data_IF_333562721627
#
_entry.id   IF_333562721627
#
_cell.length_a   1.000
_cell.length_b   1.000
_cell.length_c   1.000
_cell.angle_alpha   90.00
_cell.angle_beta   90.00
_cell.angle_gamma   90.00
#
_symmetry.space_group_name_H-M   'P 1'
#
loop_
_entity.id
_entity.type
_entity.pdbx_description
1 polymer ?
#
# COMPACT_ATOMS: atom_id res chain seq x y z
N UNK A 1 -39.28 -19.54 11.88
CA UNK A 1 -37.92 -19.48 11.72
C UNK A 1 -37.22 -18.00 12.48
N UNK A 2 -36.50 -18.21 13.30
CA UNK A 2 -35.58 -16.84 13.66
C UNK A 2 -35.38 -15.92 12.75
N UNK A 3 -35.33 -14.54 12.31
CA UNK A 3 -34.82 -14.19 11.84
C UNK A 3 -33.52 -14.02 11.04
N UNK A 4 -33.39 -14.03 10.58
CA UNK A 4 -31.52 -14.26 9.85
C UNK A 4 -30.86 -12.85 9.82
N UNK A 5 -30.28 -12.42 11.24
CA UNK A 5 -29.49 -11.11 11.73
C UNK A 5 -28.69 -11.16 10.98
N UNK A 6 -28.50 -9.63 9.90
CA UNK A 6 -27.43 -9.55 9.11
C UNK A 6 -26.12 -8.75 10.08
N UNK A 7 -24.90 -9.61 9.60
CA UNK A 7 -24.10 -9.50 10.27
C UNK A 7 -23.07 -8.57 10.19
N UNK A 8 -22.39 -7.77 11.29
CA UNK A 8 -21.82 -6.66 10.94
C UNK A 8 -20.35 -7.01 10.73
N UNK A 9 -19.71 -6.09 9.91
CA UNK A 9 -18.47 -5.66 9.81
C UNK A 9 -17.77 -4.88 9.82
N UNK A 10 -16.72 -4.35 10.89
CA UNK A 10 -16.22 -3.03 10.84
C UNK A 10 -14.32 -3.05 9.66
N UNK A 11 -14.60 -2.18 9.44
CA UNK A 11 -13.14 -1.97 8.68
C UNK A 11 -12.57 -1.19 9.15
N UNK A 12 -10.97 -0.67 9.90
CA UNK A 12 -10.66 -0.10 10.35
C UNK A 12 -9.66 0.53 9.22
N UNK A 13 -9.90 1.79 8.81
CA UNK A 13 -9.78 2.84 7.44
C UNK A 13 -8.56 3.44 7.07
N UNK A 14 -7.56 3.00 6.59
CA UNK A 14 -6.76 4.45 6.35
C UNK A 14 -6.51 5.27 5.38
N UNK A 15 -7.68 5.16 4.28
CA UNK A 15 -7.60 6.35 3.46
C UNK A 15 -8.48 7.44 3.87
N UNK A 16 -8.78 7.39 5.01
CA UNK A 16 -9.85 8.32 5.68
C UNK A 16 -8.90 8.85 6.85
N UNK A 17 -8.85 10.41 6.65
CA UNK A 17 -8.19 11.26 7.27
C UNK A 17 -6.38 11.49 7.18
N UNK A 18 -6.03 10.48 6.06
CA UNK A 18 -4.77 11.03 4.91
C UNK A 18 -4.41 12.06 3.96
N UNK A 19 -3.56 12.18 3.88
CA UNK A 19 -2.96 13.00 2.73
C UNK A 19 -1.99 12.59 1.93
N UNK A 20 -2.15 10.98 2.06
CA UNK A 20 -1.53 10.11 0.79
C UNK A 20 -2.57 9.10 -0.22
N UNK A 21 -2.68 9.87 -1.40
CA UNK A 21 -3.41 9.03 -2.22
C UNK A 21 -3.23 7.36 -2.12
N UNK A 22 -1.88 6.85 -1.84
CA UNK A 22 -1.68 5.64 -1.75
C UNK A 22 -2.37 4.35 -1.14
N UNK A 23 -2.83 5.48 0.47
CA UNK A 23 -3.76 4.71 1.02
C UNK A 23 -5.36 4.18 0.69
N UNK A 24 -5.84 5.23 -0.13
CA UNK A 24 -6.83 5.33 -1.26
C UNK A 24 -6.94 3.98 -1.64
N UNK A 25 -5.76 4.16 -2.46
CA UNK A 25 -5.21 2.64 -3.21
C UNK A 25 -5.56 0.94 -2.71
N UNK A 26 -4.62 1.13 -1.59
CA UNK A 26 -4.51 0.17 -0.78
C UNK A 26 -5.99 -0.21 -0.12
N UNK A 27 -6.62 0.76 0.11
CA UNK A 27 -8.29 0.76 1.19
C UNK A 27 -9.32 0.20 -0.59
N UNK A 28 -9.09 0.77 -1.51
CA UNK A 28 -9.59 0.12 -2.48
C UNK A 28 -9.85 -1.23 -2.68
N UNK A 29 -8.32 -1.98 -3.16
CA UNK A 29 -8.32 -3.34 -2.88
C UNK A 29 -8.64 -3.97 -1.61
N UNK A 30 -8.67 -3.67 -0.52
CA UNK A 30 -8.88 -4.36 1.03
C UNK A 30 -10.76 -4.07 0.28
N UNK A 31 -11.43 -3.13 0.45
CA UNK A 31 -12.66 -3.40 0.34
C UNK A 31 -13.08 -4.24 -0.94
N UNK A 32 -12.88 -4.18 -2.17
CA UNK A 32 -12.82 -5.16 -2.96
C UNK A 32 -12.93 -6.82 -2.53
N UNK A 33 -11.81 -6.86 -1.81
CA UNK A 33 -11.54 -8.38 -1.54
C UNK A 33 -12.25 -8.83 -0.28
N UNK A 34 -12.51 -7.63 0.88
CA UNK A 34 -13.11 -8.17 1.97
C UNK A 34 -15.25 -8.26 1.98
N UNK A 35 -15.44 -7.40 0.74
CA UNK A 35 -17.00 -7.29 -0.01
C UNK A 35 -17.05 -8.71 -0.73
N UNK A 36 -16.15 -9.19 -1.50
CA UNK A 36 -16.32 -10.94 -2.15
C UNK A 36 -16.07 -11.95 -1.01
N UNK A 37 -15.38 -11.62 0.20
CA UNK A 37 -15.19 -12.56 1.46
C UNK A 37 -16.51 -12.41 2.53
N UNK A 38 -17.26 -11.55 2.88
CA UNK A 38 -18.14 -11.09 3.52
C UNK A 38 -19.59 -10.27 2.80
N UNK A 39 -20.22 -10.77 1.53
CA UNK A 39 -21.16 -10.60 0.42
C UNK A 39 -22.69 -9.81 1.49
N UNK A 40 -22.69 -10.63 2.32
CA UNK A 40 -24.19 -10.43 3.06
C UNK A 40 -23.79 -9.76 4.50
N UNK A 41 -22.45 -9.17 4.86
CA UNK A 41 -22.40 -8.35 5.90
C UNK A 41 -22.75 -6.33 5.52
N UNK A 42 -23.39 -6.42 6.42
CA UNK A 42 -22.98 -4.54 6.40
C UNK A 42 -21.87 -4.30 7.12
N UNK A 43 -21.06 -3.19 6.24
CA UNK A 43 -20.10 -2.75 6.66
C UNK A 43 -20.14 -1.21 7.29
N UNK A 44 -19.33 -1.35 8.26
CA UNK A 44 -19.09 0.25 8.76
C UNK A 44 -17.30 0.56 8.33
N UNK A 45 -16.92 1.77 7.99
CA UNK A 45 -15.67 2.16 8.13
C UNK A 45 -15.35 3.15 8.78
N UNK A 46 -13.84 3.56 9.67
CA UNK A 46 -13.84 3.76 11.02
C UNK A 46 -12.34 4.44 10.62
N UNK A 47 -12.43 5.17 10.76
CA UNK A 47 -10.66 6.33 10.07
C UNK A 47 -9.80 5.71 11.47
N UNK A 48 -8.49 5.44 11.32
CA UNK A 48 -7.38 5.10 11.77
C UNK A 48 -6.54 6.33 12.13
N UNK A 49 -6.34 7.45 11.73
CA UNK A 49 -6.08 8.25 11.48
C UNK A 49 -6.52 9.20 12.64
N UNK A 50 -7.64 8.75 12.87
CA UNK A 50 -8.59 9.46 14.15
C UNK A 50 -8.42 9.25 15.50
N UNK A 51 -8.69 9.62 16.67
CA UNK A 51 -9.14 8.87 18.01
C UNK A 51 -10.16 8.22 17.71
N UNK A 52 -10.62 6.62 18.30
CA UNK A 52 -11.88 6.09 18.34
C UNK A 52 -12.39 6.71 19.44
N UNK A 53 -13.51 7.34 18.98
CA UNK A 53 -14.30 7.64 20.14
C UNK A 53 -15.93 6.69 20.44
N UNK A 54 -16.81 6.78 21.28
CA UNK A 54 -17.16 6.21 21.57
C UNK A 54 -18.30 5.47 20.53
N UNK A 55 -18.90 6.08 19.52
CA UNK A 55 -19.62 5.71 18.57
C UNK A 55 -18.58 4.70 17.72
N UNK A 56 -17.62 4.82 17.23
CA UNK A 56 -16.51 3.87 16.80
C UNK A 56 -16.79 2.74 17.32
N UNK A 57 -16.31 2.72 18.72
CA UNK A 57 -16.05 1.81 19.25
C UNK A 57 -17.16 0.73 19.64
N UNK A 58 -18.27 1.32 19.52
CA UNK A 58 -19.81 0.64 19.57
C UNK A 58 -19.53 -0.08 18.35
N UNK A 59 -19.08 0.55 17.42
CA UNK A 59 -19.27 -0.52 16.19
C UNK A 59 -18.38 -1.35 16.50
N UNK A 60 -17.00 -1.20 16.50
CA UNK A 60 -16.17 -2.58 16.59
C UNK A 60 -16.85 -3.55 17.77
N UNK A 61 -17.23 -3.03 18.76
CA UNK A 61 -17.77 -4.06 19.86
C UNK A 61 -19.15 -4.97 19.49
N UNK A 62 -19.52 -4.39 18.56
CA UNK A 62 -21.04 -4.85 18.31
C UNK A 62 -21.18 -5.65 16.44
N UNK A 63 -19.87 -5.23 16.18
CA UNK A 63 -19.00 -5.93 14.64
C UNK A 63 -18.60 -7.52 14.88
N UNK A 64 -19.39 -8.30 14.35
CA UNK A 64 -18.88 -10.04 14.33
C UNK A 64 -17.21 -10.14 13.76
N UNK A 65 -17.00 -9.26 13.24
CA UNK A 65 -15.67 -8.96 12.31
C UNK A 65 -15.11 -7.53 12.34
N UNK A 66 -13.91 -7.13 12.71
CA UNK A 66 -12.97 -5.78 12.99
C UNK A 66 -11.93 -6.43 11.51
N UNK A 67 -11.93 -5.52 10.61
CA UNK A 67 -10.06 -6.14 9.75
C UNK A 67 -9.92 -4.27 10.19
N UNK A 68 -8.38 -4.40 10.53
CA UNK A 68 -7.40 -3.60 9.89
C UNK A 68 -7.34 -3.42 8.48
N UNK A 69 -7.33 -2.92 7.90
CA UNK A 69 -7.16 -3.05 6.35
C UNK A 69 -5.07 -1.99 6.09
N UNK A 70 -4.32 -3.01 5.69
CA UNK A 70 -3.37 -2.25 5.78
C UNK A 70 -3.09 -0.35 5.20
N UNK A 71 -1.99 -0.20 5.45
CA UNK A 71 -1.22 0.41 5.16
C UNK A 71 0.13 0.06 5.67
N UNK A 72 1.46 1.16 5.71
CA UNK A 72 2.23 0.48 6.94
C UNK A 72 2.29 1.25 8.31
N UNK A 73 0.78 1.09 9.11
CA UNK A 73 0.34 1.37 10.04
C UNK A 73 1.15 0.46 11.18
N UNK A 74 1.95 0.01 11.62
CA UNK A 74 2.21 -0.86 12.48
C UNK A 74 3.87 -0.20 12.81
N UNK A 75 4.93 -0.15 14.11
CA UNK A 75 6.14 0.40 14.28
C UNK A 75 6.03 0.19 15.52
N UNK A 76 7.53 -0.14 16.08
CA UNK A 76 8.23 -0.89 17.13
C UNK A 76 7.97 0.69 18.46
N UNK A 77 7.11 1.68 18.03
CA UNK A 77 7.23 3.31 18.66
C UNK A 77 5.47 3.85 18.81
N UNK A 78 4.74 2.54 18.64
CA UNK A 78 3.15 3.12 18.64
C UNK A 78 2.68 4.82 19.18
N UNK A 79 3.08 4.41 20.70
CA UNK A 79 3.14 6.04 21.23
C UNK A 79 3.87 7.33 20.73
N UNK A 80 4.79 6.85 19.84
CA UNK A 80 5.17 8.26 19.26
C UNK A 80 4.71 8.47 17.73
N UNK A 81 4.53 7.47 17.25
CA UNK A 81 3.97 7.22 15.50
C UNK A 81 2.62 7.08 15.49
N UNK A 82 2.12 7.93 15.23
CA UNK A 82 0.22 7.47 15.45
C UNK A 82 -0.79 7.67 14.02
N UNK A 83 -0.09 6.82 13.03
CA UNK A 83 -0.79 6.52 12.14
C UNK A 83 -1.87 5.57 12.34
N UNK A 84 -2.37 4.42 13.39
CA UNK A 84 -3.50 4.11 14.08
C UNK A 84 -3.14 5.19 16.01
N UNK A 85 -4.40 5.77 15.63
CA UNK A 85 -4.76 6.91 16.91
C UNK A 85 -5.79 5.94 17.92
N UNK A 86 -4.85 4.96 18.21
CA UNK A 86 -5.31 4.19 19.82
C UNK A 86 -4.42 3.87 20.88
N UNK A 87 -5.05 4.59 21.72
CA UNK A 87 -4.60 4.37 23.12
C UNK A 87 -4.91 2.75 23.91
N UNK A 88 -4.10 2.73 25.03
CA UNK A 88 -4.43 1.44 25.99
C UNK A 88 -5.45 1.40 26.67
N UNK A 89 -6.47 2.33 27.11
CA UNK A 89 -7.48 2.21 27.24
C UNK A 89 -8.57 1.73 26.54
N UNK A 90 -8.76 2.57 25.26
CA UNK A 90 -9.44 1.90 24.05
C UNK A 90 -8.93 0.24 23.11
N UNK A 91 -7.77 0.07 23.70
CA UNK A 91 -7.24 -0.90 23.44
C UNK A 91 -7.87 -2.38 24.10
N UNK A 92 -7.91 -1.71 25.43
CA UNK A 92 -8.61 -2.84 26.63
C UNK A 92 -10.19 -3.09 26.28
N UNK A 93 -11.02 -2.11 25.84
CA UNK A 93 -12.53 -2.48 25.16
C UNK A 93 -12.31 -2.89 23.73
N UNK A 94 -11.53 -2.73 23.16
CA UNK A 94 -11.77 -3.69 22.10
C UNK A 94 -11.48 -5.25 22.03
N UNK A 95 -10.05 -5.31 23.00
CA UNK A 95 -9.49 -6.59 23.36
C UNK A 95 -9.60 -7.39 22.12
N UNK A 96 -8.58 -8.26 22.07
CA UNK A 96 -8.54 -9.56 21.12
C UNK A 96 -9.66 -9.36 19.98
N UNK A 97 -10.05 -8.39 19.36
CA UNK A 97 -11.07 -7.97 18.15
C UNK A 97 -10.69 -7.94 16.69
N UNK A 98 -9.36 -7.26 16.71
CA UNK A 98 -8.98 -6.97 15.37
C UNK A 98 -8.64 -7.64 14.70
N UNK A 99 -8.67 -8.14 13.42
CA UNK A 99 -7.66 -8.85 12.50
C UNK A 99 -7.08 -8.10 11.28
N UNK A 100 -5.93 -8.54 11.14
CA UNK A 100 -5.22 -7.60 9.99
C UNK A 100 -5.30 -8.26 8.56
N UNK A 101 -5.46 -7.19 7.72
CA UNK A 101 -5.02 -7.57 6.42
C UNK A 101 -4.48 -6.58 5.75
N UNK A 102 -3.23 -7.49 5.52
CA UNK A 102 -1.99 -6.37 4.40
C UNK A 102 -1.51 -6.01 5.03
N UNK A 103 -1.39 -5.46 6.27
CA UNK A 103 -0.98 -4.18 7.34
C UNK A 103 1.14 -4.56 7.25
N UNK A 104 1.37 -3.68 7.43
CA UNK A 104 3.19 -3.92 7.16
C UNK A 104 3.36 -2.68 8.42
N UNK A 105 4.93 -2.72 8.76
CA UNK A 105 6.18 -2.37 9.43
C UNK A 105 6.15 -1.09 8.50
N UNK A 106 6.74 0.34 9.57
CA UNK A 106 6.39 1.38 9.09
C UNK A 106 8.16 1.36 8.16
N UNK A 107 9.08 1.04 8.66
CA UNK A 107 10.30 0.96 8.61
C UNK A 107 11.40 0.46 9.62
N UNK A 108 12.15 -0.05 8.96
CA UNK A 108 13.53 -0.80 9.69
C UNK A 108 13.97 -0.20 11.14
N UNK A 109 12.90 -0.21 12.02
CA UNK A 109 13.03 -0.29 13.53
C UNK A 109 14.15 -1.09 14.28
N UNK A 110 14.10 -0.03 15.69
CA UNK A 110 14.69 -1.68 16.51
C UNK A 110 13.33 -2.05 17.14
N UNK A 111 13.52 -3.20 18.17
CA UNK A 111 12.19 -4.41 18.96
C UNK A 111 10.99 -3.12 19.88
N UNK A 112 10.30 -3.88 19.06
CA UNK A 112 9.15 -3.18 19.77
C UNK A 112 9.02 -2.64 21.21
N UNK A 113 8.96 -1.47 21.41
CA UNK A 113 9.16 -1.07 23.13
C UNK A 113 7.66 -1.78 23.69
N UNK A 114 7.56 -1.54 25.24
CA UNK A 114 6.95 -2.51 25.91
C UNK A 114 5.30 -1.84 25.59
N UNK A 115 5.10 -0.83 25.47
CA UNK A 115 3.64 0.04 24.98
C UNK A 115 2.90 -0.57 23.61
N UNK A 116 3.44 -0.42 22.73
CA UNK A 116 3.45 -1.32 21.20
C UNK A 116 3.19 -2.98 21.59
N UNK A 117 4.19 -3.61 21.85
CA UNK A 117 4.07 -4.86 22.65
C UNK A 117 2.17 -5.44 23.62
N UNK A 118 2.15 -4.41 24.73
CA UNK A 118 0.91 -4.71 25.37
C UNK A 118 -0.25 -4.33 24.11
N UNK A 119 -0.17 -3.35 23.21
CA UNK A 119 -1.08 -2.35 22.38
C UNK A 119 -1.69 -3.65 21.55
N UNK A 120 -0.37 -4.21 20.90
CA UNK A 120 -0.67 -5.03 19.76
C UNK A 120 -1.82 -6.25 20.77
N UNK A 121 -0.90 -6.94 21.41
CA UNK A 121 -1.23 -8.12 22.03
C UNK A 121 -2.68 -8.17 22.63
N UNK A 122 -3.03 -6.70 23.00
CA UNK A 122 -4.36 -6.35 23.17
C UNK A 122 -5.55 -6.47 22.45
N UNK A 123 -5.15 -6.01 21.36
CA UNK A 123 -6.26 -5.95 20.02
C UNK A 123 -6.27 -6.86 19.06
N UNK A 124 -5.41 -7.64 18.69
CA UNK A 124 -5.30 -8.50 17.64
C UNK A 124 -5.57 -9.42 18.11
N UNK A 125 -6.72 -9.98 17.32
CA UNK A 125 -7.43 -11.77 17.88
C UNK A 125 -6.25 -12.60 18.28
N UNK A 126 -6.75 -13.11 19.13
CA UNK A 126 -6.20 -14.57 19.15
C UNK A 126 -6.64 -16.01 18.35
N UNK A 127 -7.87 -15.50 18.10
CA UNK A 127 -8.92 -16.91 17.34
C UNK A 127 -8.10 -16.53 15.94
N UNK A 128 -8.20 -15.58 15.17
CA UNK A 128 -7.79 -15.74 13.84
C UNK A 128 -6.63 -15.28 13.11
N UNK A 129 -6.39 -15.86 11.88
CA UNK A 129 -4.97 -15.43 11.64
C UNK A 129 -5.12 -13.93 10.78
N UNK A 130 -3.67 -13.63 10.93
CA UNK A 130 -3.88 -12.05 10.17
C UNK A 130 -2.84 -12.10 8.95
N UNK A 131 -3.40 -11.52 8.04
CA UNK A 131 -2.40 -11.28 7.37
C UNK A 131 -1.16 -10.04 7.20
N UNK A 132 -0.55 -9.88 6.76
CA UNK A 132 0.85 -9.05 6.84
C UNK A 132 1.18 -9.26 5.37
N UNK A 133 1.92 -7.84 4.93
CA UNK A 133 2.22 -7.44 3.71
C UNK A 133 3.52 -7.92 2.98
N UNK A 134 4.39 -7.95 3.63
CA UNK A 134 5.66 -8.38 3.74
C UNK A 134 5.98 -9.75 5.05
N UNK A 135 7.64 -10.11 4.72
CA UNK A 135 8.07 -10.80 5.64
C UNK A 135 8.51 -10.02 6.86
N UNK A 136 8.98 -8.94 6.90
CA UNK A 136 9.89 -8.07 7.56
C UNK A 136 7.96 -7.86 8.73
N UNK A 137 7.25 -7.60 8.21
CA UNK A 137 5.98 -7.51 9.14
C UNK A 137 6.23 -8.73 9.92
N UNK A 138 6.16 -10.04 9.43
CA UNK A 138 5.29 -10.86 9.78
C UNK A 138 6.36 -11.82 11.01
N UNK A 139 8.27 -11.14 10.71
CA UNK A 139 9.20 -11.57 11.68
C UNK A 139 8.42 -10.82 13.23
N UNK A 140 8.47 -9.12 13.08
CA UNK A 140 8.37 -8.47 14.10
C UNK A 140 7.13 -9.03 15.22
N UNK A 141 6.54 -9.18 14.55
CA UNK A 141 4.78 -9.82 14.83
C UNK A 141 5.66 -10.66 16.04
N UNK A 142 5.78 -12.39 15.05
CA UNK A 142 6.81 -13.43 16.04
C UNK A 142 7.73 -13.07 17.06
N UNK A 143 8.30 -12.23 16.82
CA UNK A 143 9.27 -11.58 17.99
C UNK A 143 8.66 -11.16 19.14
N UNK A 144 7.57 -10.52 19.01
CA UNK A 144 6.50 -10.10 20.04
C UNK A 144 5.68 -11.40 20.30
N UNK A 145 5.75 -12.28 20.39
CA UNK A 145 4.78 -13.74 20.18
C UNK A 145 3.36 -13.42 19.59
N UNK A 146 3.55 -12.62 18.80
CA UNK A 146 2.06 -12.64 17.74
C UNK A 146 2.14 -13.96 16.44
N UNK A 147 2.34 -15.16 16.62
CA UNK A 147 2.16 -16.10 16.01
C UNK A 147 1.90 -16.49 15.07
N UNK A 148 0.32 -16.27 15.22
CA UNK A 148 -0.80 -16.58 14.36
C UNK A 148 -0.55 -15.50 13.12
N UNK A 149 0.26 -15.43 12.64
CA UNK A 149 0.92 -14.48 11.13
C UNK A 149 1.08 -15.48 10.01
N UNK A 150 0.43 -14.54 9.13
CA UNK A 150 0.96 -14.79 7.51
C UNK A 150 1.39 -13.70 6.55
N UNK A 151 2.01 -14.05 5.73
CA UNK A 151 3.00 -13.23 4.85
C UNK A 151 1.39 -13.33 3.48
N UNK A 152 0.47 -12.54 3.40
CA UNK A 152 0.01 -12.62 2.16
C UNK A 152 0.22 -12.10 0.75
N UNK A 153 1.11 -10.86 1.43
CA UNK A 153 1.38 -9.95 0.61
C UNK A 153 0.17 -8.63 0.81
N UNK A 154 0.23 -7.31 -0.01
CA UNK A 154 -0.35 -6.63 -0.18
C UNK A 154 -1.94 -6.74 -0.62
N UNK A 155 -3.14 -6.50 -0.25
CA UNK A 155 -4.19 -6.79 -1.28
C UNK A 155 -4.12 -6.23 -2.77
N UNK A 156 -3.35 -5.22 -2.04
CA UNK A 156 -2.95 -4.42 -3.80
C UNK A 156 -2.56 -5.28 -5.01
N UNK A 157 -1.97 -6.36 -4.51
CA UNK A 157 -1.32 -7.49 -5.55
C UNK A 157 -1.98 -9.00 -5.43
N UNK A 158 -2.91 -8.61 -5.16
CA UNK A 158 -3.53 -9.98 -4.66
C UNK A 158 -4.13 -10.93 -6.54
N UNK A 159 -4.19 -9.74 -7.40
CA UNK A 159 -5.28 -10.06 -8.60
C UNK A 159 -3.92 -9.96 -9.64
N UNK A 160 -2.23 -10.02 -9.23
CA UNK A 160 -1.15 -9.63 -10.52
C UNK A 160 -1.14 -10.96 -10.37
N UNK A 161 -2.37 -12.34 -10.88
CA UNK A 161 -2.03 -13.31 -11.72
C UNK A 161 -0.98 -13.48 -12.53
N UNK A 162 -0.08 -14.80 -12.66
CA UNK A 162 0.50 -15.27 -14.00
C UNK A 162 0.31 -14.40 -15.08
N UNK A 163 -1.31 -14.40 -15.40
CA UNK A 163 -2.13 -14.37 -16.63
C UNK A 163 -1.85 -12.41 -16.67
N UNK A 164 -2.66 -12.01 -15.73
CA UNK A 164 -2.46 -10.43 -15.40
C UNK A 164 -1.27 -10.06 -15.67
N UNK A 165 0.16 -10.36 -15.00
CA UNK A 165 1.71 -10.14 -15.79
C UNK A 165 1.41 -10.43 -17.07
N UNK A 166 1.38 -11.55 -17.16
CA UNK A 166 1.50 -11.93 -18.88
C UNK A 166 1.00 -10.97 -19.90
N UNK A 167 0.05 -10.20 -19.03
CA UNK A 167 -0.87 -9.40 -20.71
C UNK A 167 -0.37 -7.88 -19.96
N UNK A 168 0.82 -7.62 -19.81
CA UNK A 168 1.26 -6.18 -19.28
C UNK A 168 2.20 -6.37 -20.46
N UNK A 169 2.98 -4.77 -21.35
CA UNK A 169 3.34 -4.86 -22.23
C UNK A 169 4.86 -4.96 -22.01
N UNK A 170 5.72 -6.01 -22.70
CA UNK A 170 6.98 -5.67 -22.45
C UNK A 170 7.57 -4.35 -23.13
N UNK A 171 8.13 -3.96 -23.85
CA UNK A 171 8.33 -3.31 -24.51
C UNK A 171 7.73 -1.29 -24.37
N UNK A 172 9.19 -0.40 -24.20
CA UNK A 172 8.38 0.89 -23.62
C UNK A 172 7.64 1.52 -24.89
N UNK A 173 6.53 2.21 -24.09
CA UNK A 173 5.89 3.06 -24.69
C UNK A 173 6.44 4.66 -25.33
N UNK A 174 4.97 5.25 -25.81
CA UNK A 174 5.87 6.90 -26.19
C UNK A 174 5.72 7.40 -24.99
N UNK A 175 4.76 7.59 -23.81
CA UNK A 175 4.42 8.47 -22.69
C UNK A 175 4.51 7.59 -21.38
N UNK A 176 5.07 8.84 -20.80
CA UNK A 176 5.49 7.92 -19.07
C UNK A 176 4.63 8.90 -18.00
N UNK A 177 4.30 8.41 -17.11
CA UNK A 177 3.79 8.72 -15.84
C UNK A 177 5.22 8.33 -14.79
N UNK A 178 5.40 9.36 -13.95
CA UNK A 178 5.91 9.51 -12.85
C UNK A 178 5.59 10.07 -11.82
N UNK A 179 6.26 9.87 -10.71
CA UNK A 179 5.63 10.70 -9.34
C UNK A 179 7.01 10.55 -8.74
N UNK A 180 7.13 11.65 -7.38
CA UNK A 180 8.11 11.80 -6.71
C UNK A 180 7.51 11.77 -5.46
N UNK A 181 8.17 11.84 -4.40
CA UNK A 181 8.58 11.18 -2.86
C UNK A 181 8.99 13.02 -2.05
N UNK A 182 7.98 13.45 -1.40
CA UNK A 182 8.25 14.46 -0.65
C UNK A 182 8.77 14.47 0.77
N UNK A 183 9.10 13.02 1.55
CA UNK A 183 9.74 13.00 2.69
C UNK A 183 11.15 12.17 2.28
N UNK A 184 11.15 11.39 1.86
CA UNK A 184 12.81 11.21 0.94
C UNK A 184 13.10 11.94 0.00
N UNK A 185 13.45 12.96 -0.39
CA UNK A 185 13.72 13.73 -1.15
C UNK A 185 15.79 13.51 -1.51
N UNK A 186 15.89 13.23 -2.59
CA UNK A 186 17.58 13.35 -3.30
C UNK A 186 17.66 14.11 -4.60
N UNK A 187 17.36 15.00 -4.53
CA UNK A 187 17.96 16.48 -6.01
C UNK A 187 18.44 15.96 -7.13
N UNK A 188 19.51 15.49 -6.52
CA UNK A 188 20.68 15.06 -7.54
C UNK A 188 20.28 13.55 -8.24
N UNK A 189 19.51 11.87 -7.73
CA UNK A 189 19.02 11.19 -8.27
C UNK A 189 18.18 11.50 -9.11
N UNK A 190 17.29 12.26 -8.32
CA UNK A 190 15.59 12.48 -8.80
C UNK A 190 16.00 13.44 -10.20
N UNK A 191 16.83 14.26 -10.06
CA UNK A 191 16.85 15.20 -11.22
C UNK A 191 17.68 14.37 -12.45
N UNK A 192 17.92 13.25 -11.65
CA UNK A 192 18.43 12.12 -12.93
C UNK A 192 17.84 11.20 -13.93
N UNK A 193 16.65 10.67 -12.64
CA UNK A 193 15.62 10.57 -13.22
C UNK A 193 14.60 11.33 -13.82
N UNK A 194 14.41 12.74 -13.78
CA UNK A 194 13.28 13.58 -15.09
C UNK A 194 13.91 13.94 -15.78
N UNK A 195 15.51 13.74 -16.20
CA UNK A 195 16.16 13.84 -17.53
C UNK A 195 16.04 12.64 -18.00
N UNK A 196 16.17 11.53 -17.22
CA UNK A 196 15.89 10.16 -18.17
C UNK A 196 14.83 10.03 -18.89
N UNK A 197 13.73 10.20 -18.15
CA UNK A 197 12.23 10.32 -18.54
C UNK A 197 11.87 11.53 -19.95
N UNK A 198 12.54 12.37 -19.77
CA UNK A 198 12.20 13.48 -21.11
C UNK A 198 13.02 13.45 -21.88
N UNK A 199 14.11 12.40 -21.79
CA UNK A 199 15.41 11.80 -22.88
C UNK A 199 14.82 10.89 -23.57
N UNK A 200 13.41 9.68 -22.93
CA UNK A 200 13.35 8.54 -23.24
C UNK A 200 11.96 8.71 -24.07
N UNK A 201 11.08 9.52 -23.61
CA UNK A 201 9.74 9.52 -23.88
C UNK A 201 9.35 11.04 -24.29
N UNK A 202 8.45 10.84 -25.02
CA UNK A 202 8.20 11.96 -25.95
C UNK A 202 6.92 13.00 -25.29
N UNK A 203 6.11 12.18 -24.17
CA UNK A 203 4.84 12.24 -23.40
C UNK A 203 5.22 12.36 -21.70
N UNK A 204 5.72 13.07 -20.92
CA UNK A 204 5.70 12.79 -19.79
C UNK A 204 4.84 13.51 -18.76
N UNK A 205 4.22 12.74 -17.73
CA UNK A 205 2.85 13.16 -17.06
C UNK A 205 3.99 13.19 -15.56
N UNK A 206 3.87 13.81 -14.79
CA UNK A 206 3.73 13.83 -13.51
C UNK A 206 2.40 13.77 -12.42
N UNK A 207 2.33 12.57 -11.83
CA UNK A 207 1.25 12.36 -10.93
C UNK A 207 1.82 12.83 -9.26
N UNK A 208 1.10 13.72 -9.37
CA UNK A 208 0.79 14.29 -7.36
C UNK A 208 0.02 13.31 -6.05
N UNK A 209 0.57 12.28 -5.74
CA UNK A 209 0.51 11.03 -4.78
C UNK A 209 -0.16 11.64 -3.50
N UNK A 210 1.25 12.52 -3.07
CA UNK A 210 1.53 13.00 -1.40
C UNK A 210 1.08 14.57 -1.38
N UNK A 211 0.62 14.50 -0.04
CA UNK A 211 0.64 16.25 -0.14
C UNK A 211 2.02 17.43 -0.24
N UNK A 212 2.96 17.18 -0.28
CA UNK A 212 3.77 18.25 -1.03
C UNK A 212 4.76 17.35 -2.25
N UNK A 213 4.19 16.97 -3.07
CA UNK A 213 4.91 16.04 -4.17
C UNK A 213 5.18 16.90 -5.16
N UNK A 214 3.88 17.49 -5.56
CA UNK A 214 3.79 19.28 -6.16
C UNK A 214 4.81 20.34 -5.36
N UNK A 215 4.71 20.55 -4.34
CA UNK A 215 5.85 21.48 -4.00
C UNK A 215 7.50 20.80 -4.35
N UNK A 216 7.98 19.49 -4.00
CA UNK A 216 9.22 19.01 -4.24
C UNK A 216 9.13 18.69 -5.70
N UNK A 217 8.53 19.25 -6.54
CA UNK A 217 8.07 18.95 -7.99
C UNK A 217 9.20 20.71 -8.86
N UNK A 218 8.13 21.18 -8.12
CA UNK A 218 8.56 22.95 -8.34
C UNK A 218 9.11 23.75 -7.71
N UNK A 219 10.30 22.56 -6.87
CA UNK A 219 11.50 23.07 -6.46
C UNK A 219 12.67 23.16 -7.48
N UNK A 220 12.43 21.71 -8.56
CA UNK A 220 13.48 21.72 -9.57
C UNK A 220 13.58 22.98 -10.20
N UNK A 221 14.45 22.79 -11.52
CA UNK A 221 15.16 23.91 -12.38
C UNK A 221 13.51 24.11 -13.17
N UNK A 222 13.27 24.75 -13.57
CA UNK A 222 12.26 25.36 -14.35
C UNK A 222 12.26 24.71 -15.69
N UNK A 223 13.32 24.83 -16.27
CA UNK A 223 13.96 24.15 -17.53
C UNK A 223 13.95 22.95 -17.25
N UNK A 224 14.25 21.98 -16.32
CA UNK A 224 14.43 20.55 -16.29
C UNK A 224 12.73 19.97 -16.24
N UNK A 225 11.46 21.17 -15.77
CA UNK A 225 10.20 20.61 -15.38
C UNK A 225 9.35 20.95 -16.71
N UNK A 226 9.84 22.12 -17.51
CA UNK A 226 9.49 22.15 -18.54
C UNK A 226 8.71 21.82 -19.50
N UNK A 227 7.43 21.06 -19.77
CA UNK A 227 6.51 20.80 -20.50
C UNK A 227 6.19 19.39 -20.31
N UNK A 228 6.17 19.19 -18.57
CA UNK A 228 5.89 18.03 -18.14
C UNK A 228 4.18 18.02 -17.46
N UNK A 229 3.31 17.47 -17.96
CA UNK A 229 2.17 17.28 -17.77
C UNK A 229 1.54 16.79 -16.40
N UNK A 230 0.90 17.59 -15.61
CA UNK A 230 0.41 17.32 -14.39
C UNK A 230 -0.68 16.51 -14.25
N UNK A 231 -0.85 15.18 -13.74
CA UNK A 231 -1.86 14.80 -13.47
C UNK A 231 -2.80 14.97 -12.21
N UNK A 232 -4.09 15.78 -11.87
CA UNK A 232 -4.77 15.85 -10.55
C UNK A 232 -4.32 15.13 -9.33
N UNK A 233 -4.39 15.53 -8.31
CA UNK A 233 -3.91 14.67 -7.16
C UNK A 233 -4.85 14.02 -6.45
N UNK A 234 -5.78 13.23 -7.59
CA UNK A 234 -6.71 12.30 -6.72
C UNK A 234 -6.65 10.81 -7.48
N UNK A 235 -7.03 9.96 -6.99
CA UNK A 235 -7.23 8.67 -7.49
C UNK A 235 -8.13 8.71 -8.81
N UNK A 236 -9.10 9.18 -8.48
CA UNK A 236 -10.18 8.94 -10.03
C UNK A 236 -9.48 9.39 -11.27
N UNK A 237 -8.57 10.31 -11.05
CA UNK A 237 -7.98 11.18 -12.50
C UNK A 237 -6.57 10.40 -13.11
N UNK A 238 -5.82 9.31 -11.71
CA UNK A 238 -4.97 8.40 -12.41
C UNK A 238 -5.66 7.60 -12.93
N UNK A 239 -6.55 7.13 -12.66
CA UNK A 239 -6.88 6.21 -13.09
C UNK A 239 -7.73 6.19 -14.19
N UNK A 240 -8.65 7.30 -14.27
CA UNK A 240 -9.23 7.34 -15.95
C UNK A 240 -7.75 7.58 -17.18
N UNK A 241 -6.44 8.66 -16.57
CA UNK A 241 -5.50 8.61 -16.70
C UNK A 241 -5.22 6.94 -17.94
N UNK A 242 -5.05 6.60 -16.87
CA UNK A 242 -4.14 4.82 -16.39
C UNK A 242 -5.27 3.70 -17.65
N UNK A 243 -6.31 4.27 -17.45
CA UNK A 243 -7.26 3.60 -18.09
C UNK A 243 -7.41 3.61 -19.67
N UNK A 244 -6.89 5.36 -19.95
CA UNK A 244 -7.49 5.40 -21.14
C UNK A 244 -6.62 5.67 -22.06
N UNK A 245 -5.21 5.77 -22.24
CA UNK A 245 -3.63 6.03 -22.05
C UNK A 245 -2.84 4.99 -22.21
N UNK A 246 -2.12 4.51 -22.89
CA UNK A 246 -0.49 3.49 -23.52
C UNK A 246 0.31 4.17 -22.81
N UNK A 247 0.50 3.46 -21.95
CA UNK A 247 1.93 4.54 -20.68
C UNK A 247 2.76 3.66 -20.16
N UNK A 248 4.21 4.01 -19.92
CA UNK A 248 4.59 3.23 -18.91
C UNK A 248 4.73 4.35 -17.50
N UNK A 249 4.74 3.52 -16.43
CA UNK A 249 4.77 4.43 -15.16
C UNK A 249 6.38 3.96 -14.48
N UNK A 250 7.13 4.89 -14.39
CA UNK A 250 8.54 5.29 -13.18
C UNK A 250 8.93 5.90 -12.59
N UNK A 251 8.43 5.54 -11.10
CA UNK A 251 8.56 6.47 -9.96
C UNK A 251 8.70 6.32 -8.48
N UNK A 252 9.29 7.10 -7.94
CA UNK A 252 9.35 6.60 -6.17
C UNK A 252 7.98 6.68 -5.20
N UNK A 253 6.68 6.88 -5.63
CA UNK A 253 5.90 6.11 -4.71
C UNK A 253 5.39 4.82 -5.55
N UNK A 254 5.85 3.47 -4.64
CA UNK A 254 5.34 2.69 -4.82
C UNK A 254 3.71 2.14 -4.80
N UNK A 255 2.86 3.05 -4.23
CA UNK A 255 1.34 2.23 -4.56
C UNK A 255 0.56 2.99 -5.56
N UNK A 256 1.74 4.29 -5.69
CA UNK A 256 1.24 4.42 -7.94
C UNK A 256 1.81 3.44 -9.07
N UNK A 257 2.83 2.83 -8.99
CA UNK A 257 3.28 1.86 -9.64
C UNK A 257 2.41 0.42 -9.36
N UNK A 258 2.08 0.37 -8.10
CA UNK A 258 1.29 -0.89 -8.31
C UNK A 258 -0.31 -0.67 -8.81
N UNK A 259 -1.16 0.32 -8.85
CA UNK A 259 -1.46 0.70 -9.59
C UNK A 259 -1.80 1.31 -11.17
N UNK A 260 -0.49 1.45 -11.45
CA UNK A 260 -0.05 1.31 -12.59
C UNK A 260 -0.08 -0.38 -13.36
N UNK A 261 0.48 -1.48 -12.88
CA UNK A 261 0.40 -2.65 -12.86
C UNK A 261 -1.05 -2.85 -13.22
N UNK A 262 -1.79 -2.57 -11.52
CA UNK A 262 -3.42 -2.98 -12.14
C UNK A 262 -4.26 -2.97 -13.27
N UNK A 263 -3.47 -1.81 -13.81
CA UNK A 263 -3.90 -1.34 -15.21
C UNK A 263 -3.16 -1.53 -16.28
N UNK A 264 -2.33 -2.58 -16.34
CA UNK A 264 -1.58 -3.43 -17.13
C UNK A 264 -0.47 -2.53 -17.69
N UNK A 265 0.00 -1.61 -16.84
CA UNK A 265 1.34 -0.55 -17.72
C UNK A 265 2.40 -1.39 -17.30
N UNK A 266 3.39 -0.99 -18.24
CA UNK A 266 4.78 -1.25 -17.71
C UNK A 266 5.43 -0.36 -16.59
N UNK A 267 5.84 -1.10 -15.81
CA UNK A 267 6.02 -0.43 -14.43
C UNK A 267 7.23 -0.90 -14.21
N UNK A 268 8.38 0.45 -13.47
CA UNK A 268 9.88 0.27 -12.78
C UNK A 268 9.54 1.47 -11.98
N UNK A 269 9.85 0.70 -10.62
CA UNK A 269 9.18 1.45 -9.02
C UNK A 269 10.60 1.68 -8.86
N UNK A 270 11.18 3.55 -8.40
CA UNK A 270 12.23 3.95 -8.14
C UNK A 270 12.40 3.53 -6.43
N UNK A 271 13.21 2.37 -5.64
CA UNK A 271 13.33 2.36 -4.45
C UNK A 271 13.90 3.23 -3.33
N UNK A 272 13.15 3.89 -2.97
CA UNK A 272 13.70 4.53 -2.52
C UNK A 272 13.69 4.47 -0.50
N UNK A 273 12.84 3.16 -0.14
CA UNK A 273 12.90 2.69 1.60
C UNK A 273 12.56 1.54 1.15
N UNK A 274 12.48 0.66 2.43
CA UNK A 274 12.14 -0.23 2.68
C UNK A 274 11.58 -1.31 2.09
N UNK A 275 9.78 -0.29 1.87
CA UNK A 275 9.06 -1.28 1.69
C UNK A 275 8.87 -1.77 -0.10
N UNK A 276 9.88 -0.88 -0.99
CA UNK A 276 9.97 -1.54 -2.29
C UNK A 276 10.72 -2.68 -2.29
N UNK A 277 11.86 -2.62 -1.61
CA UNK A 277 12.61 -3.44 -1.52
C UNK A 277 12.08 -4.84 -0.92
N UNK A 278 11.17 -4.75 0.19
CA UNK A 278 10.50 -5.71 0.92
C UNK A 278 9.80 -6.42 -0.27
N UNK A 279 9.07 -5.99 -0.78
CA UNK A 279 8.21 -6.30 -2.21
C UNK A 279 9.09 -6.89 -3.18
N UNK A 280 9.83 -6.15 -3.51
CA UNK A 280 11.01 -7.06 -4.70
C UNK A 280 11.09 -8.07 -3.94
N UNK A 281 11.90 -8.38 -2.60
CA UNK A 281 12.20 -9.22 -2.35
C UNK A 281 11.22 -11.06 -2.40
N UNK A 282 10.35 -10.34 -1.82
CA UNK A 282 9.27 -11.06 -1.49
C UNK A 282 8.28 -11.75 -2.49
N UNK A 283 8.30 -10.54 -3.60
CA UNK A 283 7.41 -10.71 -4.48
C UNK A 283 7.65 -10.65 -6.07
N UNK A 284 9.11 -10.09 -5.63
CA UNK A 284 9.94 -10.32 -7.58
C UNK A 284 8.74 -8.63 -8.25
N UNK A 285 8.74 -7.79 -7.51
CA UNK A 285 8.19 -6.78 -8.41
C UNK A 285 9.20 -5.89 -8.80
N UNK A 286 9.46 -5.45 -10.37
CA UNK A 286 10.04 -4.94 -11.15
C UNK A 286 10.70 -3.21 -10.19
N UNK A 287 11.71 -3.37 -9.60
CA UNK A 287 12.37 -1.87 -8.79
C UNK A 287 13.54 -1.85 -9.08
N UNK A 288 14.11 -0.91 -9.37
CA UNK A 288 15.22 0.12 -9.19
C UNK A 288 15.46 1.03 -8.61
N UNK A 289 16.03 0.36 -7.44
CA UNK A 289 17.33 1.08 -6.15
C UNK A 289 17.29 2.25 -6.73
N UNK A 290 17.19 3.44 -6.12
CA UNK A 290 17.38 5.05 -6.87
C UNK A 290 19.16 5.04 -6.32
N UNK A 291 20.06 4.73 -5.97
CA UNK A 291 21.65 4.56 -5.90
C UNK A 291 21.82 4.37 -7.49
N UNK A 292 21.39 3.42 -7.25
CA UNK A 292 21.68 3.00 -9.12
C UNK A 292 20.58 3.54 -10.41
N UNK A 293 20.49 4.64 -9.99
CA UNK A 293 19.72 5.55 -11.15
C UNK A 293 20.49 5.76 -12.28
N UNK A 294 21.58 5.50 -12.57
CA UNK A 294 22.35 5.70 -13.82
C UNK A 294 21.79 4.39 -14.82
N UNK A 295 21.61 3.73 -14.30
CA UNK A 295 21.04 2.39 -15.32
C UNK A 295 19.62 2.63 -15.74
N UNK A 296 19.02 3.87 -15.60
CA UNK A 296 17.92 3.70 -15.58
C UNK A 296 17.65 3.54 -17.32
N UNK A 297 18.11 4.99 -18.00
CA UNK A 297 18.09 4.72 -19.19
C UNK A 297 18.43 3.17 -20.20
N UNK A 298 19.26 2.44 -19.56
CA UNK A 298 19.16 1.35 -20.35
C UNK A 298 18.05 0.17 -20.22
N UNK A 299 17.66 0.27 -18.57
CA UNK A 299 16.61 -0.55 -18.31
C UNK A 299 14.99 -0.12 -18.97
N UNK A 300 14.82 1.47 -19.14
CA UNK A 300 13.80 1.82 -20.28
C UNK A 300 13.82 1.49 -21.18
N UNK A 301 14.94 1.42 -21.82
CA UNK A 301 14.79 1.12 -23.32
C UNK A 301 15.20 -0.09 -23.73
N UNK A 302 15.28 -1.39 -22.29
CA UNK A 302 15.07 -3.03 -22.71
C UNK A 302 13.84 -3.18 -22.91
N UNK A 303 13.46 -4.40 -23.36
CA UNK A 303 12.53 -5.00 -23.25
C UNK A 303 12.32 -6.24 -21.62
N UNK A 304 11.52 -6.54 -20.79
CA UNK A 304 11.42 -6.82 -19.78
C UNK A 304 9.85 -7.37 -19.66
N UNK A 305 9.99 -8.42 -18.57
CA UNK A 305 8.68 -9.43 -18.20
C UNK A 305 8.15 -8.93 -16.94
N UNK A 306 7.08 -8.53 -16.83
CA UNK A 306 6.70 -8.80 -15.48
C UNK A 306 6.35 -9.75 -14.84
N UNK A 307 6.78 -10.08 -13.63
CA UNK A 307 6.92 -11.31 -12.70
C UNK A 307 6.97 -11.45 -11.95
N UNK A 308 5.20 -11.10 -11.13
CA UNK A 308 5.19 -10.77 -10.17
C UNK A 308 4.97 -12.36 -9.56
N UNK A 309 5.41 -12.62 -8.12
CA UNK A 309 5.20 -13.89 -7.86
C UNK A 309 3.89 -13.96 -6.52
N UNK A 310 3.15 -14.38 -6.06
CA UNK A 310 1.88 -14.08 -5.09
C UNK A 310 1.61 -15.78 -5.08
N UNK A 311 1.91 -15.63 -3.75
CA UNK A 311 1.48 -16.87 -2.82
C UNK A 311 -0.32 -16.97 -2.82
N UNK A 312 -0.99 -17.77 -3.73
CA UNK A 312 -2.34 -17.64 -3.51
C UNK A 312 -2.85 -18.28 -2.42
N UNK A 313 -2.04 -19.65 -2.00
CA UNK A 313 -2.29 -20.47 -1.27
C UNK A 313 -2.38 -19.84 0.59
N UNK A 314 -1.16 -19.02 0.74
CA UNK A 314 -1.33 -18.35 1.73
C UNK A 314 -2.77 -17.35 1.96
N UNK A 315 -3.04 -16.29 1.00
CA UNK A 315 -3.85 -15.64 1.00
C UNK A 315 -5.35 -16.67 1.06
N UNK A 316 -5.59 -17.83 0.38
CA UNK A 316 -6.71 -18.86 0.37
C UNK A 316 -6.76 -19.46 2.16
N UNK A 317 -5.23 -19.34 2.70
CA UNK A 317 -5.70 -20.32 3.93
C UNK A 317 -5.54 -18.93 4.95
N UNK A 318 -5.89 -17.79 4.95
CA UNK A 318 -5.85 -16.37 5.65
C UNK A 318 -7.95 -16.58 4.91
N UNK A 319 -8.35 -16.13 4.09
CA UNK A 319 -9.31 -16.41 3.67
C UNK A 319 -10.46 -17.60 4.51
N UNK A 320 -10.03 -19.02 4.25
CA UNK A 320 -10.84 -19.63 5.01
C UNK A 320 -11.55 -20.04 5.96
N UNK A 321 -10.96 -19.30 7.26
CA UNK A 321 -11.49 -19.01 8.30
C UNK A 321 -12.76 -18.04 8.45
N UNK A 322 -12.94 -17.53 7.43
CA UNK A 322 -14.43 -16.60 7.82
C UNK A 322 -15.48 -16.90 7.32
N UNK A 323 -15.46 -18.47 6.26
CA UNK A 323 -16.44 -19.06 5.94
C UNK A 323 -17.49 -20.06 6.87
#
# INVERSE_FOLDING_TARGET
>A
MKPKTIRNTTILDTSIATSNVGDEIIMDAVNKELYELCKEDRFFRIPTHEKIYKSSLSFIRNSSLNFLGGSNILSSYMNRYKQWRIGLLQSFFIRHKIITLGVGWRAYQGKPNPYTVRLLKNLLSKKYLHSVRDSHTEEYLNKIGINNVVNTGCPTMWRLTEVHCNSIPTTKTSTVIFTLTDYNQHVEKDTALIRALKEAYHEVYFWVQGRRDDTYFYSFDPMLIEGIKIIPPNLASYDAFLATNECDYIGTRLHGGIRALQHKRRTIIIGIDNRASEKNKDFNINVLQRDNIDSLPSIINSDFETKIRIDLNKINYWKSQFE
#
